data_IF_239263959310
#
_entry.id   IF_239263959310
#
_cell.length_a   1.000
_cell.length_b   1.000
_cell.length_c   1.000
_cell.angle_alpha   90.00
_cell.angle_beta   90.00
_cell.angle_gamma   90.00
#
_symmetry.space_group_name_H-M   'P 1'
#
loop_
_entity.id
_entity.type
_entity.pdbx_description
1 polymer ?
#
# COMPACT_ATOMS: atom_id res chain seq x y z
N UNK A 1 34.26 3.98 1.35
CA UNK A 1 33.40 5.24 1.29
C UNK A 1 32.23 3.47 2.11
N UNK A 2 31.84 4.19 3.34
CA UNK A 2 31.20 2.76 3.92
C UNK A 2 30.02 2.68 3.43
N UNK A 3 29.47 1.78 2.61
CA UNK A 3 28.08 1.71 2.06
C UNK A 3 26.72 2.25 3.37
N UNK A 4 26.31 3.43 2.93
CA UNK A 4 25.32 3.55 4.13
C UNK A 4 24.21 2.79 4.23
N UNK A 5 24.07 2.10 5.07
CA UNK A 5 23.54 0.81 5.08
C UNK A 5 22.08 1.74 5.02
N UNK A 6 21.29 1.06 3.86
CA UNK A 6 19.98 1.90 3.69
C UNK A 6 19.28 1.27 4.97
N UNK A 7 18.13 2.48 5.27
CA UNK A 7 17.16 2.24 5.92
C UNK A 7 16.07 0.96 6.47
N UNK A 8 16.18 0.43 5.58
CA UNK A 8 15.27 -1.09 5.60
C UNK A 8 16.34 -2.54 5.23
N UNK A 9 16.09 -2.61 6.78
CA UNK A 9 17.19 -4.37 7.00
C UNK A 9 16.03 -5.30 7.35
N UNK A 10 16.82 -6.56 6.45
CA UNK A 10 15.77 -8.01 6.20
C UNK A 10 14.30 -7.75 5.31
N UNK A 11 14.53 -6.71 4.65
CA UNK A 11 13.01 -6.18 3.69
C UNK A 11 12.96 -7.08 2.41
N UNK A 12 11.81 -7.74 2.14
CA UNK A 12 11.49 -8.04 0.54
C UNK A 12 10.48 -7.49 0.02
N UNK A 13 11.04 -6.96 -1.13
CA UNK A 13 9.83 -6.34 -2.24
C UNK A 13 8.27 -7.35 -2.36
N UNK A 14 7.17 -6.53 -1.90
CA UNK A 14 6.05 -7.56 -2.01
C UNK A 14 5.64 -6.89 -3.12
N UNK A 15 5.06 -5.59 -3.44
CA UNK A 15 4.18 -4.96 -4.05
C UNK A 15 3.56 -3.93 -4.54
N UNK A 16 3.46 -3.34 -5.71
CA UNK A 16 3.26 -2.35 -6.59
C UNK A 16 1.89 -2.13 -5.99
N UNK A 17 1.60 -1.27 -6.05
CA UNK A 17 0.48 -0.65 -5.37
C UNK A 17 -0.54 0.65 -6.05
N UNK A 18 -1.91 0.20 -7.16
CA UNK A 18 -2.06 1.66 -7.92
C UNK A 18 -3.52 1.76 -7.80
N UNK A 19 -3.93 3.03 -7.24
CA UNK A 19 -5.04 3.17 -6.86
C UNK A 19 -6.19 3.42 -8.22
N UNK A 20 -6.98 3.17 -8.15
CA UNK A 20 -7.89 3.46 -9.36
C UNK A 20 -9.78 4.18 -8.65
N UNK A 21 -9.83 4.01 -9.57
CA UNK A 21 -11.49 4.61 -9.34
C UNK A 21 -12.88 3.81 -9.55
N UNK A 22 -12.61 2.66 -10.13
CA UNK A 22 -13.28 1.53 -10.46
C UNK A 22 -12.18 0.48 -10.58
N UNK A 23 -12.28 -0.30 -9.55
CA UNK A 23 -11.53 -1.54 -9.59
C UNK A 23 -11.93 -2.77 -10.74
N UNK A 24 -13.04 -2.97 -10.95
CA UNK A 24 -14.17 -4.14 -11.51
C UNK A 24 -13.46 -3.77 -13.19
N UNK A 25 -13.87 -2.11 -13.35
CA UNK A 25 -13.23 -1.78 -14.80
C UNK A 25 -11.42 -2.02 -15.08
N UNK A 26 -10.96 -1.96 -14.30
CA UNK A 26 -8.84 -1.53 -14.05
C UNK A 26 -9.02 -3.11 -14.16
N UNK A 27 -9.52 -3.89 -13.56
CA UNK A 27 -9.14 -5.38 -13.26
C UNK A 27 -9.42 -5.99 -14.62
N UNK A 28 -10.62 -5.65 -15.19
CA UNK A 28 -10.93 -6.23 -16.36
C UNK A 28 -10.36 -5.43 -17.89
N UNK A 29 -9.35 -4.39 -17.86
CA UNK A 29 -9.11 -3.84 -18.63
C UNK A 29 -7.44 -4.34 -18.87
N UNK A 30 -6.80 -4.94 -17.41
CA UNK A 30 -5.75 -5.48 -17.56
C UNK A 30 -5.68 -7.25 -17.99
N UNK A 31 -6.57 -7.91 -17.71
CA UNK A 31 -6.99 -9.06 -18.04
C UNK A 31 -7.13 -9.11 -19.38
N UNK A 32 -7.67 -8.32 -20.06
CA UNK A 32 -7.92 -8.25 -21.50
C UNK A 32 -7.07 -8.02 -21.91
N UNK A 33 -5.60 -7.56 -21.61
CA UNK A 33 -4.03 -7.19 -22.01
C UNK A 33 -3.41 -8.62 -21.49
N UNK A 34 -3.74 -9.46 -20.97
CA UNK A 34 -3.00 -10.20 -20.47
C UNK A 34 -2.29 -10.44 -19.16
N UNK A 35 -3.02 -9.29 -18.13
CA UNK A 35 -2.16 -8.82 -17.11
C UNK A 35 -2.96 -9.47 -16.22
N UNK A 36 -2.87 -10.55 -15.44
CA UNK A 36 -3.64 -11.29 -14.36
C UNK A 36 -3.30 -12.81 -14.29
N UNK A 37 -4.50 -13.09 -13.64
CA UNK A 37 -5.69 -13.49 -13.31
C UNK A 37 -5.69 -12.49 -11.74
N UNK A 38 -6.75 -11.88 -11.89
CA UNK A 38 -6.55 -10.97 -10.35
C UNK A 38 -7.56 -11.79 -9.55
N UNK A 39 -7.33 -11.47 -8.27
CA UNK A 39 -8.20 -11.94 -7.06
C UNK A 39 -7.59 -11.42 -5.86
N UNK A 40 -8.11 -11.43 -4.95
CA UNK A 40 -8.10 -11.10 -3.38
C UNK A 40 -7.60 -12.93 -2.75
N UNK A 41 -8.53 -13.72 -2.44
CA UNK A 41 -8.26 -14.58 -2.21
C UNK A 41 -9.16 -15.83 -3.33
N UNK A 42 -8.55 -17.52 -3.14
CA UNK A 42 -9.54 -18.14 -4.07
C UNK A 42 -10.99 -18.52 -4.19
N UNK A 43 -11.24 -18.09 -3.13
CA UNK A 43 -13.36 -17.49 -3.39
C UNK A 43 -13.90 -15.85 -3.77
N UNK A 44 -12.77 -14.99 -3.84
CA UNK A 44 -13.16 -13.93 -3.63
C UNK A 44 -12.24 -13.08 -4.95
N UNK A 45 -12.90 -12.76 -6.33
CA UNK A 45 -11.75 -11.75 -7.25
C UNK A 45 -11.81 -10.44 -6.59
N UNK A 46 -12.39 -9.27 -5.78
CA UNK A 46 -12.39 -7.80 -5.17
C UNK A 46 -12.68 -8.96 -3.44
N UNK A 47 -12.13 -7.94 -2.83
CA UNK A 47 -13.04 -7.77 -1.25
C UNK A 47 -12.24 -6.32 -0.69
N UNK A 48 -13.37 -6.02 -0.06
CA UNK A 48 -13.64 -4.69 0.74
C UNK A 48 -12.89 -4.58 1.71
N UNK A 49 -11.91 -4.27 2.32
CA UNK A 49 -11.41 -4.23 4.17
C UNK A 49 -11.32 -2.92 4.53
N UNK A 50 -12.41 -3.03 5.59
CA UNK A 50 -12.30 -1.81 6.35
C UNK A 50 -11.07 -1.90 7.91
N UNK A 51 -10.30 -0.74 7.58
CA UNK A 51 -9.16 -0.18 8.35
C UNK A 51 -9.59 0.47 9.92
N UNK A 52 -8.97 0.61 10.58
CA UNK A 52 -9.02 1.09 11.69
C UNK A 52 -7.15 1.38 11.89
N UNK A 53 -7.29 3.06 12.12
CA UNK A 53 -5.59 3.57 11.99
C UNK A 53 -5.78 5.03 12.80
N UNK A 54 -4.59 5.59 11.56
CA UNK A 54 -4.39 7.07 11.48
C UNK A 54 -4.20 7.04 10.14
N UNK A 55 -4.58 8.89 10.20
CA UNK A 55 -4.12 9.24 8.70
C UNK A 55 -3.58 10.71 9.30
N UNK A 56 -2.42 10.81 8.85
CA UNK A 56 -1.53 12.56 9.53
C UNK A 56 -2.10 12.21 11.13
N UNK A 57 -1.44 11.14 11.68
CA UNK A 57 -1.23 11.39 13.31
C UNK A 57 -2.93 10.92 13.78
N UNK A 58 -3.35 11.26 13.09
CA UNK A 58 -5.25 11.26 13.71
C UNK A 58 -5.77 10.39 13.86
N UNK A 59 -6.69 9.61 14.71
CA UNK A 59 -7.41 8.40 14.60
C UNK A 59 -8.03 8.45 13.00
N UNK A 60 -8.32 7.50 12.39
CA UNK A 60 -9.55 7.18 11.21
C UNK A 60 -9.58 5.59 10.90
N UNK A 61 -10.91 5.67 10.53
CA UNK A 61 -11.53 4.26 9.78
C UNK A 61 -11.97 4.55 8.05
N UNK A 62 -11.64 3.47 7.74
CA UNK A 62 -11.83 4.05 5.83
C UNK A 62 -12.08 2.28 5.51
N UNK A 63 -12.73 2.10 4.10
CA UNK A 63 -12.85 0.78 3.08
C UNK A 63 -11.73 1.18 2.19
N UNK A 64 -11.24 0.41 1.94
CA UNK A 64 -10.91 -0.23 0.34
C UNK A 64 -11.17 -1.11 -0.11
N UNK A 65 -11.61 -0.90 -1.32
CA UNK A 65 -11.55 -3.19 -2.08
C UNK A 65 -10.25 -3.09 -2.54
N UNK A 66 -9.87 -4.22 -2.76
CA UNK A 66 -8.51 -4.78 -3.04
C UNK A 66 -8.76 -5.97 -3.67
N UNK A 67 -7.61 -5.84 -5.00
CA UNK A 67 -7.55 -7.30 -5.55
C UNK A 67 -5.79 -7.32 -6.31
N UNK A 68 -5.31 -8.54 -6.07
CA UNK A 68 -3.89 -8.81 -6.81
C UNK A 68 -3.76 -9.62 -7.82
N UNK A 69 -2.62 -9.45 -8.79
CA UNK A 69 -2.39 -10.21 -9.66
C UNK A 69 -0.18 -10.40 -9.05
N UNK A 70 -0.33 -11.75 -9.67
CA UNK A 70 1.14 -12.00 -9.55
C UNK A 70 1.72 -11.45 -10.86
N UNK A 71 2.74 -10.99 -10.59
CA UNK A 71 3.46 -10.55 -12.04
C UNK A 71 4.95 -11.16 -12.01
N UNK A 72 5.19 -12.01 -12.20
CA UNK A 72 6.49 -13.26 -11.56
C UNK A 72 6.91 -13.16 -10.17
N UNK A 73 7.44 -12.43 -9.48
CA UNK A 73 7.81 -12.04 -7.88
C UNK A 73 7.19 -11.23 -7.07
N UNK A 74 6.66 -10.50 -7.75
CA UNK A 74 5.71 -9.76 -7.00
C UNK A 74 4.53 -9.21 -7.66
N UNK A 75 3.66 -8.55 -6.79
CA UNK A 75 1.68 -8.18 -6.85
C UNK A 75 2.10 -7.23 -7.80
N UNK A 76 0.76 -7.28 -8.40
CA UNK A 76 0.01 -5.62 -8.90
C UNK A 76 -1.08 -6.42 -8.26
N UNK A 77 -1.06 -4.66 -7.39
CA UNK A 77 -2.36 -4.27 -6.00
C UNK A 77 -3.17 -3.45 -6.93
N UNK A 78 -4.14 -3.74 -6.76
CA UNK A 78 -5.25 -2.84 -7.30
C UNK A 78 -6.28 -2.08 -5.87
N UNK A 79 -6.30 -0.81 -5.61
CA UNK A 79 -6.64 -0.38 -4.71
C UNK A 79 -7.77 0.75 -4.88
N UNK A 80 -9.36 0.08 -4.38
CA UNK A 80 -10.27 1.56 -4.89
C UNK A 80 -10.70 1.91 -3.59
N UNK A 81 -10.65 3.12 -2.95
CA UNK A 81 -10.86 3.97 -1.71
C UNK A 81 -12.68 3.96 -2.08
N UNK A 82 -13.02 3.49 -1.37
CA UNK A 82 -14.37 3.22 -1.15
C UNK A 82 -15.02 3.84 0.06
N UNK A 83 -14.66 4.10 1.27
CA UNK A 83 -15.39 4.81 2.20
C UNK A 83 -14.01 5.56 2.90
N UNK A 84 -14.47 6.79 3.49
CA UNK A 84 -13.65 7.14 4.87
C UNK A 84 -12.02 8.14 3.91
N UNK A 85 -11.79 8.90 4.84
CA UNK A 85 -10.04 9.48 4.14
C UNK A 85 -9.28 8.39 4.09
N UNK A 86 -8.51 8.94 3.23
CA UNK A 86 -7.40 7.90 3.96
C UNK A 86 -6.45 8.42 2.49
N UNK A 87 -4.89 7.72 2.71
CA UNK A 87 -4.07 8.09 1.83
C UNK A 87 -4.04 7.96 0.62
N UNK A 88 -5.08 6.54 0.31
CA UNK A 88 -5.05 6.60 -1.39
C UNK A 88 -6.31 7.19 -1.87
N UNK A 89 -7.37 7.56 -0.98
CA UNK A 89 -8.33 8.92 -1.99
C UNK A 89 -7.17 10.23 -1.82
N UNK A 90 -6.42 10.89 -1.08
CA UNK A 90 -5.82 12.03 -1.12
C UNK A 90 -4.85 11.64 -2.94
N UNK A 91 -3.84 10.76 -2.93
CA UNK A 91 -3.47 10.80 -4.07
C UNK A 91 -4.61 10.75 -5.32
N UNK A 92 -5.53 9.99 -5.03
CA UNK A 92 -6.95 9.87 -5.93
C UNK A 92 -7.23 11.39 -6.66
N UNK A 93 -7.50 12.32 -5.60
CA UNK A 93 -7.85 13.15 -5.60
C UNK A 93 -6.28 13.93 -6.35
N UNK A 94 -5.65 13.98 -6.02
CA UNK A 94 -4.86 14.97 -6.46
C UNK A 94 -4.06 14.33 -8.14
N UNK A 95 -3.83 13.48 -8.17
CA UNK A 95 -2.79 13.27 -9.53
C UNK A 95 -3.92 11.90 -10.16
N UNK A 96 -5.19 11.84 -9.73
CA UNK A 96 -6.33 10.76 -10.45
C UNK A 96 -5.37 9.38 -10.26
N UNK A 97 -5.40 8.41 -11.53
CA UNK A 97 -5.67 6.89 -11.07
C UNK A 97 -4.29 6.54 -11.58
N UNK A 98 -3.26 5.64 -11.00
CA UNK A 98 -1.91 5.26 -11.18
C UNK A 98 -1.40 5.03 -9.64
N UNK A 99 0.06 4.39 -10.01
CA UNK A 99 1.03 3.94 -9.21
C UNK A 99 0.94 4.93 -7.91
N UNK A 100 0.61 3.96 -6.82
CA UNK A 100 0.64 5.03 -5.48
C UNK A 100 1.57 4.45 -4.26
N UNK A 101 2.31 3.29 -4.57
CA UNK A 101 3.18 2.93 -3.64
C UNK A 101 3.85 1.49 -3.97
N UNK A 102 5.01 1.42 -3.26
CA UNK A 102 5.91 0.24 -3.12
C UNK A 102 5.73 -0.57 -1.94
N UNK A 103 5.25 -1.76 -1.95
CA UNK A 103 5.29 -2.49 -0.32
C UNK A 103 6.57 -3.44 -0.48
N UNK A 104 6.78 -2.75 0.80
CA UNK A 104 7.78 -4.19 1.84
C UNK A 104 7.13 -4.85 2.45
N UNK A 105 7.55 -5.93 2.82
CA UNK A 105 7.50 -7.23 3.91
C UNK A 105 8.73 -6.74 4.92
N UNK A 106 8.67 -6.82 6.35
CA UNK A 106 9.40 -6.84 7.66
C UNK A 106 8.82 -7.35 8.27
N UNK A 107 9.92 -8.07 9.12
CA UNK A 107 9.29 -8.54 10.75
C UNK A 107 9.63 -7.48 11.88
N UNK A 108 9.96 -6.33 11.44
CA UNK A 108 10.32 -5.82 12.86
C UNK A 108 9.72 -4.35 12.11
N UNK A 109 8.42 -4.52 11.89
CA UNK A 109 7.85 -3.29 11.38
C UNK A 109 7.86 -1.71 12.28
N UNK A 110 7.72 -1.83 13.47
CA UNK A 110 8.01 -0.85 14.83
C UNK A 110 9.66 -0.44 14.50
N UNK A 111 10.24 -1.43 14.24
CA UNK A 111 11.66 -0.61 14.52
C UNK A 111 12.22 0.01 13.09
N UNK A 112 11.84 -0.56 11.76
CA UNK A 112 11.66 -0.21 10.65
C UNK A 112 10.96 1.39 10.95
N UNK A 113 10.20 1.48 10.81
CA UNK A 113 9.13 2.66 11.65
C UNK A 113 9.81 4.04 11.83
N UNK A 114 10.68 3.13 13.24
CA UNK A 114 11.37 4.27 14.21
C UNK A 114 12.56 4.56 13.48
N UNK A 115 13.18 3.91 12.85
CA UNK A 115 14.51 4.09 11.67
C UNK A 115 14.15 5.09 10.84
N UNK A 116 13.19 4.80 10.10
CA UNK A 116 12.67 5.95 8.96
C UNK A 116 12.27 6.89 9.61
N UNK A 117 11.86 7.24 10.81
CA UNK A 117 11.22 8.43 11.50
C UNK A 117 12.24 8.84 11.61
N UNK A 118 13.43 8.72 12.33
CA UNK A 118 14.68 8.78 12.89
C UNK A 118 15.77 9.78 11.80
N UNK A 119 15.17 9.63 10.11
CA UNK A 119 15.78 9.77 9.39
C UNK A 119 15.06 11.20 8.65
N UNK A 120 13.78 11.61 8.67
CA UNK A 120 13.03 12.94 8.38
C UNK A 120 11.87 11.87 7.52
N UNK A 121 11.54 10.56 7.78
CA UNK A 121 10.14 9.93 6.93
C UNK A 121 9.28 10.71 7.88
N UNK A 122 7.89 10.87 7.32
CA UNK A 122 6.66 11.30 7.67
C UNK A 122 5.77 10.32 7.20
N UNK A 123 4.89 9.26 8.29
CA UNK A 123 4.14 9.05 8.29
C UNK A 123 2.87 9.25 7.58
N UNK A 124 2.32 9.01 6.96
CA UNK A 124 1.13 8.95 6.13
C UNK A 124 -0.41 8.46 6.67
N UNK A 125 -0.44 7.46 7.26
CA UNK A 125 -1.32 6.40 7.14
C UNK A 125 -0.43 5.26 7.64
N UNK A 126 -1.21 4.48 8.88
CA UNK A 126 -0.60 3.30 9.39
C UNK A 126 -1.70 2.30 9.76
N UNK A 127 -2.15 1.45 9.90
CA UNK A 127 -3.18 0.50 10.57
C UNK A 127 -2.54 -0.69 11.29
N UNK A 128 -2.63 -0.99 12.38
CA UNK A 128 -2.04 -2.29 13.12
C UNK A 128 -3.23 -3.04 14.09
N UNK A 129 -4.29 -3.59 13.36
CA UNK A 129 -5.30 -4.33 14.02
C UNK A 129 -4.92 -5.97 14.60
N UNK A 130 -5.17 -6.30 15.74
CA UNK A 130 -4.75 -6.97 16.87
C UNK A 130 -4.80 -8.48 15.76
N UNK A 131 -4.49 -9.39 15.75
CA UNK A 131 -4.32 -10.45 15.22
C UNK A 131 -4.43 -10.62 13.55
N UNK A 132 -4.52 -9.44 13.08
CA UNK A 132 -3.89 -9.34 11.67
C UNK A 132 -2.41 -8.40 11.48
N UNK A 133 -1.72 -8.22 10.25
CA UNK A 133 -0.80 -7.75 9.70
C UNK A 133 -0.85 -6.53 9.79
N UNK A 134 0.19 -6.07 10.37
CA UNK A 134 -0.06 -4.45 10.64
C UNK A 134 0.79 -3.63 9.41
N UNK A 135 0.76 -2.36 8.90
CA UNK A 135 1.11 -1.23 7.85
C UNK A 135 1.11 -0.23 8.18
N UNK A 136 2.14 0.43 7.47
CA UNK A 136 2.56 2.26 7.14
C UNK A 136 3.07 2.87 6.16
N UNK A 137 2.43 3.35 5.67
CA UNK A 137 3.02 3.85 4.59
C UNK A 137 3.93 5.56 5.29
N UNK A 138 5.04 5.84 4.22
CA UNK A 138 5.61 7.01 4.60
C UNK A 138 4.83 7.93 3.44
N UNK A 139 5.09 9.06 3.83
CA UNK A 139 4.42 10.25 2.20
C UNK A 139 5.89 10.24 1.20
N UNK A 140 5.42 10.62 0.25
CA UNK A 140 6.32 10.29 -0.96
C UNK A 140 6.35 11.74 -2.08
N UNK A 141 6.03 12.62 -0.75
CA UNK A 141 5.09 14.25 -1.89
C UNK A 141 6.53 15.02 -2.66
N UNK A 142 7.57 14.40 -1.99
CA UNK A 142 8.82 15.11 -2.88
C UNK A 142 9.47 14.14 -4.39
N UNK A 143 8.56 13.42 -4.22
CA UNK A 143 8.57 12.20 -5.22
C UNK A 143 7.31 11.66 -6.10
N UNK A 144 6.96 12.19 -6.97
CA UNK A 144 6.00 12.06 -7.45
C UNK A 144 4.58 11.63 -6.49
N UNK A 145 4.54 11.62 -5.60
CA UNK A 145 3.43 11.07 -4.84
C UNK A 145 3.79 9.43 -4.37
N UNK A 146 5.46 9.26 -4.46
CA UNK A 146 5.12 7.48 -4.21
C UNK A 146 5.37 7.45 -3.10
N UNK A 147 4.31 6.75 -2.81
CA UNK A 147 5.02 6.44 -0.95
C UNK A 147 5.74 5.18 -0.97
N UNK A 148 6.11 4.72 0.19
CA UNK A 148 6.59 3.56 0.83
C UNK A 148 5.74 2.81 1.49
N UNK A 149 5.73 1.49 1.64
CA UNK A 149 5.02 0.89 2.63
C UNK A 149 5.67 -0.14 3.28
N UNK A 150 5.66 0.14 4.24
CA UNK A 150 5.92 -1.12 5.02
C UNK A 150 5.00 -1.99 5.67
N UNK A 151 4.95 -3.25 5.87
CA UNK A 151 3.76 -4.10 6.41
C UNK A 151 4.44 -5.37 7.18
N UNK A 152 3.53 -6.09 7.77
CA UNK A 152 4.29 -7.44 8.50
C UNK A 152 3.54 -8.09 6.98
N UNK A 153 4.57 -9.82 7.21
CA UNK A 153 4.30 -10.76 6.83
C UNK A 153 2.37 -10.88 6.10
#
# INVERSE_FOLDING_TARGET
MSAQEGSFHGTRLHHVGVVVKDIDKAIAHLEALGFGPFKFNDEHKVFAIDFKGELHGKPAEWTTKISNALMGDVELELLEPSEGDQALKETLDAQGEGLHHIGWLTTDLQGEIARAKARGAEVWTSSFPVGNPGFCYFEGTDIGNLAIELREP
#
